data_IF_227698315605
#
_entry.id   IF_227698315605
#
_cell.length_a   1.000
_cell.length_b   1.000
_cell.length_c   1.000
_cell.angle_alpha   90.00
_cell.angle_beta   90.00
_cell.angle_gamma   90.00
#
_symmetry.space_group_name_H-M   'P 1'
#
loop_
_entity.id
_entity.type
_entity.pdbx_description
1 polymer ?
#
# COMPACT_ATOMS: atom_id res chain seq x y z
N UNK A 1 -1.89 -10.75 -24.94
CA UNK A 1 -3.15 -11.98 -25.59
C UNK A 1 -3.21 -12.74 -23.89
N UNK A 2 -4.78 -13.23 -23.87
CA UNK A 2 -5.27 -14.09 -22.57
C UNK A 2 -5.24 -15.38 -22.63
N UNK A 3 -4.85 -16.23 -22.48
CA UNK A 3 -4.51 -17.68 -22.43
C UNK A 3 -5.96 -18.16 -21.65
N UNK A 4 -6.30 -19.44 -22.59
CA UNK A 4 -7.88 -19.92 -22.40
C UNK A 4 -7.74 -20.20 -21.21
N UNK A 5 -8.60 -20.79 -20.49
CA UNK A 5 -8.86 -21.20 -18.88
C UNK A 5 -8.57 -22.50 -18.70
N UNK A 6 -7.71 -22.58 -18.15
CA UNK A 6 -7.26 -23.88 -17.20
C UNK A 6 -7.95 -25.09 -16.30
N UNK A 7 -8.50 -26.22 -16.87
CA UNK A 7 -8.95 -27.04 -16.20
C UNK A 7 -7.73 -28.26 -15.71
N UNK A 8 -7.62 -27.68 -14.64
CA UNK A 8 -6.28 -28.46 -13.55
C UNK A 8 -6.08 -27.80 -11.99
N UNK A 9 -4.93 -28.60 -11.56
CA UNK A 9 -4.67 -27.92 -10.55
C UNK A 9 -3.03 -26.94 -11.13
N UNK A 10 -3.17 -25.64 -10.55
CA UNK A 10 -2.18 -24.70 -11.26
C UNK A 10 -1.56 -24.68 -9.34
N UNK A 11 -0.24 -24.29 -9.88
CA UNK A 11 0.59 -23.92 -8.80
C UNK A 11 0.43 -22.44 -9.27
N UNK A 12 0.32 -21.95 -7.95
CA UNK A 12 0.83 -20.54 -7.21
C UNK A 12 1.68 -19.97 -7.50
N UNK A 13 1.39 -18.35 -7.60
CA UNK A 13 2.36 -17.96 -7.92
C UNK A 13 3.02 -17.07 -6.98
N UNK A 14 4.42 -17.09 -6.48
CA UNK A 14 4.71 -15.84 -5.01
C UNK A 14 5.20 -14.85 -5.48
N UNK A 15 4.28 -13.75 -4.78
CA UNK A 15 4.25 -12.48 -4.85
C UNK A 15 4.97 -11.94 -3.71
N UNK A 16 4.58 -11.83 -2.80
CA UNK A 16 5.53 -11.27 -1.67
C UNK A 16 5.81 -12.34 -0.61
N UNK A 17 7.10 -12.10 -0.32
CA UNK A 17 7.70 -13.04 1.58
C UNK A 17 7.84 -12.02 2.39
N UNK A 18 7.34 -11.86 3.48
CA UNK A 18 7.17 -10.84 4.35
C UNK A 18 7.62 -11.02 5.91
N UNK A 19 8.85 -10.78 6.32
CA UNK A 19 8.92 -11.18 7.79
C UNK A 19 9.12 -10.18 8.51
N UNK A 20 8.27 -10.68 9.86
CA UNK A 20 8.61 -9.43 10.95
C UNK A 20 9.28 -9.00 11.15
N UNK A 21 10.66 -9.26 11.37
CA UNK A 21 11.75 -8.32 11.85
C UNK A 21 11.70 -7.58 10.62
N UNK A 22 11.41 -7.56 9.66
CA UNK A 22 11.81 -6.11 8.50
C UNK A 22 10.65 -5.66 7.89
N UNK A 23 9.94 -5.94 8.61
CA UNK A 23 8.03 -4.63 8.58
C UNK A 23 8.04 -5.02 9.76
N UNK A 24 7.37 -4.15 10.89
CA UNK A 24 7.31 -3.58 11.72
C UNK A 24 5.70 -3.71 12.54
N UNK A 25 5.21 -3.25 10.99
CA UNK A 25 3.31 -2.83 11.10
C UNK A 25 2.94 -4.23 10.16
N UNK A 26 3.73 -5.24 10.02
CA UNK A 26 2.91 -6.35 9.82
C UNK A 26 2.63 -7.43 11.19
N UNK A 27 1.52 -7.16 11.92
CA UNK A 27 0.98 -8.07 12.90
C UNK A 27 0.59 -9.55 12.30
N UNK A 28 1.33 -10.71 12.83
CA UNK A 28 1.10 -11.91 12.90
C UNK A 28 0.22 -12.60 14.10
N UNK A 29 -0.31 -13.56 13.60
CA UNK A 29 -0.83 -14.73 14.41
C UNK A 29 0.54 -14.98 15.50
N UNK A 30 0.08 -15.93 16.86
CA UNK A 30 0.68 -16.33 17.69
C UNK A 30 1.44 -17.22 16.76
N UNK A 31 2.95 -17.15 17.33
CA UNK A 31 4.29 -18.74 16.37
C UNK A 31 4.35 -18.48 14.99
N UNK A 32 3.86 -16.90 14.45
CA UNK A 32 4.42 -16.88 13.15
C UNK A 32 5.42 -15.76 13.27
N UNK A 33 6.57 -15.53 11.99
CA UNK A 33 6.72 -14.66 11.78
C UNK A 33 7.87 -14.16 10.62
N UNK A 34 6.76 -14.87 9.45
CA UNK A 34 6.62 -14.88 7.58
C UNK A 34 5.51 -14.72 7.54
N UNK A 35 5.29 -13.67 7.01
CA UNK A 35 3.85 -14.04 5.61
C UNK A 35 4.60 -14.35 4.12
N UNK A 36 3.57 -15.37 3.82
CA UNK A 36 4.04 -15.90 2.09
C UNK A 36 2.65 -15.53 1.65
N UNK A 37 2.86 -14.76 0.70
CA UNK A 37 1.21 -13.94 -0.61
C UNK A 37 1.25 -14.69 -1.86
N UNK A 38 0.45 -15.74 -2.28
CA UNK A 38 0.73 -16.25 -3.59
C UNK A 38 -0.60 -15.97 -4.53
N UNK A 39 -0.33 -15.68 -5.48
CA UNK A 39 -1.36 -15.75 -6.45
C UNK A 39 -1.79 -16.46 -7.41
N UNK A 40 -3.37 -16.77 -7.55
CA UNK A 40 -3.54 -17.47 -8.63
C UNK A 40 -3.15 -16.95 -10.02
N UNK A 41 -2.62 -17.47 -11.00
CA UNK A 41 -2.27 -17.36 -12.72
C UNK A 41 -3.12 -16.58 -13.52
N UNK A 42 -4.67 -16.87 -13.08
CA UNK A 42 -5.48 -16.15 -13.33
C UNK A 42 -6.41 -15.31 -12.76
N UNK A 43 -7.39 -14.88 -13.90
CA UNK A 43 -8.18 -13.23 -12.96
C UNK A 43 -9.74 -14.30 -12.53
N UNK A 44 -10.18 -14.42 -11.09
CA UNK A 44 -11.23 -14.48 -10.21
C UNK A 44 -12.16 -13.52 -9.56
N UNK A 45 -13.11 -12.58 -10.39
CA UNK A 45 -13.65 -12.75 -11.67
C UNK A 45 -12.62 -11.56 -12.74
N UNK A 46 -11.88 -10.60 -12.03
CA UNK A 46 -11.29 -9.05 -12.34
C UNK A 46 -9.98 -9.08 -12.16
N UNK A 47 -9.48 -10.01 -11.22
CA UNK A 47 -8.19 -9.84 -10.05
C UNK A 47 -7.74 -11.33 -9.86
N UNK A 48 -6.54 -11.70 -9.53
CA UNK A 48 -5.77 -12.78 -9.48
C UNK A 48 -6.32 -12.80 -7.78
N UNK A 49 -6.50 -14.41 -7.37
CA UNK A 49 -7.33 -14.52 -6.33
C UNK A 49 -5.79 -15.02 -5.52
N UNK A 50 -5.70 -14.44 -4.28
CA UNK A 50 -4.53 -14.06 -3.18
C UNK A 50 -4.94 -15.81 -1.87
N UNK A 51 -3.77 -16.43 -2.04
CA UNK A 51 -3.78 -16.94 -0.89
C UNK A 51 -2.34 -16.38 0.33
N UNK A 52 -2.77 -16.34 1.36
CA UNK A 52 -2.13 -16.16 2.97
C UNK A 52 -1.67 -17.31 3.71
N UNK A 53 -0.27 -17.49 4.05
CA UNK A 53 -0.10 -18.39 4.66
C UNK A 53 1.29 -17.63 5.69
N UNK A 54 1.09 -17.78 6.90
CA UNK A 54 1.54 -17.33 7.97
C UNK A 54 2.49 -18.69 8.49
N UNK A 55 3.09 -18.40 8.89
CA UNK A 55 4.66 -19.74 9.16
C UNK A 55 5.79 -18.94 10.26
N UNK A 56 6.30 -20.25 10.86
CA UNK A 56 7.60 -20.00 11.65
C UNK A 56 8.65 -20.09 10.49
N UNK A 57 9.59 -19.11 10.31
CA UNK A 57 10.00 -18.57 9.20
C UNK A 57 11.60 -19.91 9.46
N UNK A 58 11.42 -20.78 10.85
CA UNK A 58 12.66 -21.23 11.40
C UNK A 58 12.03 -23.08 11.14
N UNK A 59 10.98 -23.15 10.82
CA UNK A 59 10.04 -24.04 10.44
C UNK A 59 10.35 -24.29 9.01
N UNK A 60 10.62 -23.57 8.00
CA UNK A 60 10.58 -23.63 6.48
C UNK A 60 11.88 -24.05 6.44
N UNK A 61 11.97 -25.77 5.97
CA UNK A 61 13.15 -26.45 6.15
C UNK A 61 13.07 -27.23 4.61
N UNK A 62 11.98 -27.39 3.54
CA UNK A 62 12.20 -27.68 2.90
C UNK A 62 12.16 -26.46 1.77
N UNK A 63 13.22 -25.89 1.76
CA UNK A 63 13.40 -25.02 0.28
C UNK A 63 13.31 -25.57 -1.33
N UNK A 64 12.44 -25.51 -1.79
CA UNK A 64 12.33 -25.70 -3.16
C UNK A 64 13.64 -24.85 -4.01
N UNK A 65 14.75 -25.27 -4.68
CA UNK A 65 15.61 -25.42 -5.16
C UNK A 65 15.05 -24.52 -6.78
N UNK A 66 13.91 -25.23 -7.45
CA UNK A 66 13.19 -25.12 -8.27
C UNK A 66 11.66 -24.78 -8.17
N UNK A 67 10.87 -23.73 -7.49
CA UNK A 67 9.65 -23.19 -7.46
C UNK A 67 8.88 -24.41 -8.68
N UNK A 68 8.24 -25.06 -8.37
CA UNK A 68 7.03 -25.00 -9.56
C UNK A 68 6.40 -23.92 -10.36
N UNK A 69 6.73 -23.95 -11.77
CA UNK A 69 6.17 -23.25 -13.00
C UNK A 69 4.54 -23.57 -13.22
N UNK A 70 3.78 -22.39 -12.88
CA UNK A 70 2.39 -22.80 -13.62
C UNK A 70 2.47 -23.05 -14.97
N UNK A 71 1.78 -24.26 -15.40
CA UNK A 71 1.54 -24.64 -16.47
C UNK A 71 0.98 -23.63 -17.60
N UNK A 72 0.22 -22.65 -17.01
CA UNK A 72 -0.67 -21.70 -18.22
C UNK A 72 -0.82 -20.67 -17.36
N UNK A 73 -0.37 -19.22 -17.34
CA UNK A 73 -0.93 -18.12 -17.13
C UNK A 73 -1.64 -16.83 -17.96
N UNK A 74 -2.49 -16.41 -17.25
CA UNK A 74 -3.48 -15.64 -18.23
C UNK A 74 -2.77 -14.65 -18.52
N UNK A 75 -2.19 -13.58 -17.96
CA UNK A 75 -1.41 -12.83 -18.53
C UNK A 75 0.33 -12.83 -18.01
N UNK A 76 1.28 -12.20 -19.05
CA UNK A 76 2.69 -12.75 -18.49
C UNK A 76 3.15 -12.05 -17.55
N UNK A 77 2.43 -10.65 -16.80
CA UNK A 77 2.93 -9.73 -16.00
C UNK A 77 2.12 -10.10 -14.87
N UNK A 78 1.54 -11.14 -14.52
CA UNK A 78 0.97 -11.70 -13.21
C UNK A 78 2.38 -12.34 -12.07
N UNK A 79 2.99 -12.51 -13.55
CA UNK A 79 4.43 -12.93 -12.46
C UNK A 79 5.33 -11.90 -12.22
N UNK A 80 5.96 -11.77 -11.12
CA UNK A 80 6.34 -10.56 -10.20
C UNK A 80 7.47 -10.74 -10.94
N UNK A 81 8.94 -9.88 -11.20
CA UNK A 81 10.26 -9.99 -11.25
C UNK A 81 10.70 -10.07 -9.78
N UNK A 82 11.23 -10.85 -9.24
CA UNK A 82 12.27 -11.00 -8.21
C UNK A 82 12.83 -10.03 -7.60
N UNK A 83 12.45 -9.39 -6.60
CA UNK A 83 13.31 -8.03 -6.20
C UNK A 83 13.32 -8.16 -4.80
N UNK A 84 14.61 -7.41 -4.00
CA UNK A 84 14.45 -7.45 -2.68
C UNK A 84 13.41 -6.01 -2.54
N UNK A 85 12.85 -6.29 -1.24
CA UNK A 85 11.96 -4.81 -0.54
C UNK A 85 12.76 -4.43 0.32
N UNK A 86 12.81 -2.37 0.21
CA UNK A 86 13.48 -1.65 1.02
C UNK A 86 12.13 -1.00 1.89
N UNK A 87 11.71 -1.76 3.07
CA UNK A 87 10.66 -1.08 4.05
C UNK A 87 10.91 0.04 4.25
N UNK A 88 10.41 1.42 4.05
CA UNK A 88 9.92 2.42 4.77
C UNK A 88 8.93 2.40 5.56
N UNK A 89 8.64 2.59 6.61
CA UNK A 89 7.94 3.07 7.79
C UNK A 89 7.36 4.43 7.45
N UNK A 90 5.81 4.55 7.00
CA UNK A 90 5.49 5.83 7.06
C UNK A 90 4.05 6.13 8.11
N UNK A 91 4.18 7.63 8.13
CA UNK A 91 2.73 7.95 9.24
C UNK A 91 1.35 8.16 7.60
N UNK A 92 0.50 7.65 7.81
CA UNK A 92 -0.92 7.73 7.24
C UNK A 92 -2.25 8.46 7.69
N UNK A 93 -3.03 8.90 6.90
CA UNK A 93 -4.43 9.27 7.90
C UNK A 93 -5.50 8.40 6.61
N UNK A 94 -6.37 8.69 7.36
CA UNK A 94 -8.20 7.84 6.58
C UNK A 94 -8.31 8.52 5.82
N UNK A 95 -9.12 8.01 5.00
CA UNK A 95 -9.49 9.07 3.93
C UNK A 95 -10.84 9.77 4.48
N UNK A 96 -10.92 11.14 4.08
CA UNK A 96 -11.60 12.02 4.84
C UNK A 96 -13.08 11.79 4.87
N UNK A 97 -13.96 10.55 3.81
CA UNK A 97 -14.85 10.22 4.24
C UNK A 97 -15.00 9.66 5.57
N UNK A 98 -14.04 8.93 5.83
CA UNK A 98 -13.69 8.33 7.30
C UNK A 98 -13.14 8.78 8.59
N UNK A 99 -13.13 10.48 8.22
CA UNK A 99 -12.97 11.21 9.43
C UNK A 99 -14.31 11.58 9.99
N UNK A 100 -14.14 12.17 11.63
CA UNK A 100 -15.48 12.68 12.13
C UNK A 100 -15.70 13.67 10.92
N UNK A 101 -17.69 13.83 11.04
CA UNK A 101 -18.27 15.06 11.01
C UNK A 101 -17.70 16.55 11.10
N UNK A 102 -17.08 16.58 12.27
CA UNK A 102 -16.09 18.20 12.49
C UNK A 102 -14.89 18.14 11.78
N UNK A 103 -13.92 17.03 11.41
CA UNK A 103 -13.38 16.99 10.98
C UNK A 103 -13.63 17.71 9.10
N UNK A 104 -14.20 16.65 8.24
CA UNK A 104 -15.02 16.91 7.25
C UNK A 104 -14.91 18.33 6.95
N UNK A 105 -16.10 18.83 8.27
CA UNK A 105 -16.28 20.67 7.49
C UNK A 105 -15.43 21.48 8.24
N UNK A 106 -14.23 21.08 8.70
CA UNK A 106 -13.28 21.94 8.82
C UNK A 106 -12.06 21.80 7.49
N UNK A 107 -12.31 20.47 6.80
CA UNK A 107 -11.31 20.24 5.49
C UNK A 107 -12.85 21.20 4.65
N UNK A 108 -13.57 20.82 4.56
CA UNK A 108 -14.43 21.67 3.15
C UNK A 108 -14.28 22.93 3.32
N UNK A 109 -13.73 23.98 4.40
CA UNK A 109 -13.59 25.04 4.65
C UNK A 109 -12.78 25.41 4.10
N UNK A 110 -12.29 25.45 2.80
CA UNK A 110 -10.84 25.61 1.96
C UNK A 110 -10.52 27.12 1.92
N UNK A 111 -11.38 28.28 2.72
CA UNK A 111 -11.10 29.62 3.21
C UNK A 111 -10.03 29.96 4.50
N UNK A 112 -10.30 28.88 4.86
CA UNK A 112 -9.46 28.62 6.37
C UNK A 112 -8.08 28.79 5.87
N UNK A 113 -8.14 27.84 4.96
CA UNK A 113 -6.48 27.37 4.97
C UNK A 113 -5.65 27.58 3.37
N UNK A 114 -6.67 27.67 2.61
CA UNK A 114 -6.14 28.30 1.29
C UNK A 114 -5.14 29.31 1.02
N UNK A 115 -4.60 30.17 1.88
CA UNK A 115 -3.79 30.70 2.26
C UNK A 115 -2.27 30.18 2.61
N UNK A 116 -2.11 28.99 2.70
CA UNK A 116 -0.97 28.02 3.42
C UNK A 116 -0.74 27.72 2.32
N UNK A 117 -1.39 26.56 1.11
CA UNK A 117 -1.06 26.00 0.36
C UNK A 117 -0.94 26.97 -0.93
N UNK A 118 0.10 26.69 -1.68
CA UNK A 118 0.84 27.35 -2.91
C UNK A 118 -0.03 26.42 -4.02
N UNK A 119 -0.50 27.08 -5.23
CA UNK A 119 -0.66 26.60 -6.46
C UNK A 119 -2.41 26.30 -6.32
N UNK A 120 -3.59 27.15 -6.18
CA UNK A 120 -4.70 26.63 -5.36
C UNK A 120 -5.88 26.45 -6.83
N UNK A 121 -5.67 26.85 -8.23
CA UNK A 121 -6.77 27.08 -8.71
C UNK A 121 -7.78 25.61 -8.70
N UNK A 122 -7.15 24.24 -8.76
CA UNK A 122 -7.34 23.18 -9.36
C UNK A 122 -8.59 22.61 -8.11
N UNK A 123 -8.24 23.23 -6.22
CA UNK A 123 -8.59 22.31 -5.20
C UNK A 123 -8.89 23.35 -5.12
N UNK A 124 -9.35 24.39 -5.17
CA UNK A 124 -10.58 25.43 -4.23
C UNK A 124 -11.44 24.48 -4.48
N UNK A 125 -12.00 23.94 -5.61
CA UNK A 125 -13.50 23.45 -5.56
C UNK A 125 -14.08 22.44 -4.70
N UNK A 126 -12.70 21.61 -4.83
CA UNK A 126 -12.44 19.98 -4.11
C UNK A 126 -11.17 19.80 -2.89
N UNK A 127 -10.86 20.71 -1.44
CA UNK A 127 -10.65 20.94 -0.71
C UNK A 127 -10.22 19.07 -0.11
N UNK A 128 -11.42 18.52 -0.11
CA UNK A 128 -11.42 16.98 0.53
C UNK A 128 -10.33 16.24 -0.11
N UNK A 129 -10.41 16.30 -1.81
CA UNK A 129 -9.54 15.61 -2.88
C UNK A 129 -7.88 15.71 -2.76
N UNK A 130 -7.53 16.89 -2.23
CA UNK A 130 -6.59 17.68 -2.04
C UNK A 130 -5.74 16.52 -0.57
N UNK A 131 -6.68 17.00 0.42
CA UNK A 131 -6.25 16.24 1.48
C UNK A 131 -5.76 14.44 1.77
N UNK A 132 -7.03 14.02 0.69
CA UNK A 132 -6.89 12.77 0.36
C UNK A 132 -5.76 12.64 -0.61
N UNK A 133 -5.08 12.99 -1.43
CA UNK A 133 -3.86 13.28 -2.36
C UNK A 133 -2.64 13.46 -1.62
N UNK A 134 -2.61 14.48 -0.67
CA UNK A 134 -1.62 15.14 0.00
C UNK A 134 -1.23 14.23 1.85
N UNK A 135 -2.22 14.01 2.38
CA UNK A 135 -1.99 14.25 3.67
C UNK A 135 -2.96 12.00 3.98
N UNK A 136 -3.64 11.70 3.22
CA UNK A 136 -4.50 10.33 3.79
C UNK A 136 -3.31 9.60 3.37
N UNK A 137 -3.89 8.34 3.16
CA UNK A 137 -2.95 6.75 2.61
C UNK A 137 -2.14 7.28 1.36
N UNK A 138 -0.70 6.64 1.91
CA UNK A 138 0.12 7.06 0.66
C UNK A 138 -0.04 6.28 -0.71
N UNK A 139 -0.18 6.23 -1.67
CA UNK A 139 -0.21 5.95 -2.53
C UNK A 139 0.94 4.39 -2.37
N UNK A 140 1.07 3.37 -3.80
CA UNK A 140 2.31 2.28 -3.76
C UNK A 140 2.13 0.88 -2.84
N UNK A 141 3.26 0.31 -2.79
CA UNK A 141 2.85 -0.94 -2.15
C UNK A 141 3.21 -0.71 -0.15
N UNK A 142 1.80 -1.17 0.59
CA UNK A 142 2.17 -1.06 1.64
C UNK A 142 1.29 -2.10 2.76
N UNK A 143 1.98 -2.42 3.87
CA UNK A 143 1.79 -3.01 4.82
C UNK A 143 0.86 -2.47 5.91
N UNK A 144 -0.11 -2.70 6.52
CA UNK A 144 -0.97 -2.00 7.23
C UNK A 144 -1.35 -0.82 6.89
N UNK A 145 -1.28 0.50 7.31
CA UNK A 145 -1.66 1.68 7.56
C UNK A 145 -3.60 1.90 6.99
N UNK A 146 -3.94 2.45 6.08
CA UNK A 146 -5.02 3.53 5.72
C UNK A 146 -5.23 2.68 4.45
N UNK A 147 -6.65 2.11 4.02
CA UNK A 147 -6.90 1.79 2.51
C UNK A 147 -7.07 2.95 1.53
N UNK A 148 -6.69 3.36 0.62
CA UNK A 148 -7.03 4.16 -0.81
C UNK A 148 -8.49 3.68 -1.06
N UNK A 149 -9.65 4.50 -1.60
CA UNK A 149 -10.45 4.18 -2.14
C UNK A 149 -11.18 4.09 -3.41
N UNK A 150 -10.20 5.45 -4.11
CA UNK A 150 -9.87 5.78 -5.54
C UNK A 150 -11.38 6.52 -5.97
N UNK A 151 -12.17 6.02 -6.99
CA UNK A 151 -13.25 6.69 -6.92
C UNK A 151 -14.44 5.85 -6.34
N UNK A 152 -14.37 5.05 -5.32
CA UNK A 152 -15.44 4.55 -4.34
C UNK A 152 -15.20 5.11 -2.85
N UNK A 153 -16.58 5.73 -2.58
CA UNK A 153 -16.63 5.85 -0.41
C UNK A 153 -16.55 4.42 0.07
N UNK A 154 -15.60 4.96 0.69
CA UNK A 154 -15.05 4.29 1.95
C UNK A 154 -16.11 3.08 2.98
N UNK A 155 -15.69 1.70 2.60
CA UNK A 155 -16.58 0.99 3.17
C UNK A 155 -16.02 0.10 4.06
N UNK A 156 -16.61 -0.35 5.29
CA UNK A 156 -16.25 -1.02 6.55
C UNK A 156 -16.15 -2.55 5.64
N UNK A 157 -15.10 -2.94 6.08
CA UNK A 157 -14.81 -4.66 5.81
C UNK A 157 -14.90 -5.34 6.81
N UNK A 158 -16.01 -5.87 7.09
CA UNK A 158 -16.31 -7.06 7.95
C UNK A 158 -15.98 -8.53 7.72
N UNK A 159 -15.63 -9.05 8.78
CA UNK A 159 -15.09 -10.27 8.67
C UNK A 159 -16.08 -11.06 8.63
N UNK A 160 -15.91 -12.17 7.23
CA UNK A 160 -16.87 -13.00 7.00
C UNK A 160 -17.67 -14.26 8.40
N UNK A 161 -16.82 -14.33 8.80
CA UNK A 161 -16.53 -15.59 9.85
C UNK A 161 -16.85 -14.85 11.34
N UNK A 162 -16.47 -13.53 11.92
CA UNK A 162 -16.65 -12.96 12.95
C UNK A 162 -17.63 -11.91 13.25
N UNK A 163 -17.59 -11.58 12.11
CA UNK A 163 -18.51 -9.98 11.59
C UNK A 163 -18.00 -8.84 12.55
N UNK A 164 -16.76 -8.92 12.51
CA UNK A 164 -16.21 -7.62 13.05
C UNK A 164 -15.32 -6.78 11.95
N UNK A 165 -14.52 -5.71 12.06
CA UNK A 165 -14.24 -4.89 11.76
C UNK A 165 -12.64 -5.29 10.30
N UNK A 166 -12.13 -5.79 9.65
CA UNK A 166 -10.99 -6.00 9.17
C UNK A 166 -9.99 -4.74 9.38
N UNK A 167 -8.77 -4.93 9.68
CA UNK A 167 -7.79 -4.29 9.25
C UNK A 167 -7.39 -4.09 7.37
N UNK A 168 -6.81 -3.15 7.05
CA UNK A 168 -5.78 -3.33 5.69
C UNK A 168 -4.38 -3.97 6.20
N UNK A 169 -4.27 -5.06 5.61
CA UNK A 169 -3.04 -6.28 5.42
C UNK A 169 -1.96 -5.62 4.87
N UNK A 170 -2.39 -5.83 3.21
CA UNK A 170 -1.25 -5.29 2.45
C UNK A 170 -2.25 -4.58 1.26
N UNK A 171 -1.35 -3.71 0.46
CA UNK A 171 -2.25 -3.41 -1.00
C UNK A 171 -0.71 -3.20 -1.60
N UNK A 172 -1.11 -4.10 -2.91
CA UNK A 172 -0.04 -4.74 -3.91
C UNK A 172 -0.45 -3.75 -5.26
N UNK A 173 0.49 -2.27 -5.39
CA UNK A 173 -0.23 -1.51 -6.35
C UNK A 173 0.68 -1.89 -7.42
N UNK A 174 0.22 -1.30 -9.00
CA UNK A 174 0.39 -1.18 -10.55
C UNK A 174 2.11 -0.34 -9.81
N UNK A 175 1.61 0.74 -9.25
CA UNK A 175 2.66 1.98 -9.53
C UNK A 175 3.17 2.47 -8.04
N UNK A 176 4.27 2.36 -7.66
CA UNK A 176 5.39 3.15 -5.88
C UNK A 176 4.95 4.57 -6.02
N UNK A 177 3.72 4.90 -6.96
CA UNK A 177 3.28 6.68 -6.74
C UNK A 177 2.66 7.09 -8.10
N UNK A 178 1.64 8.00 -7.82
CA UNK A 178 1.14 8.96 -8.99
C UNK A 178 1.67 9.90 -9.14
N UNK A 179 0.76 10.73 -10.29
CA UNK A 179 1.52 11.97 -10.78
C UNK A 179 0.58 12.82 -9.74
N UNK A 180 -0.49 12.32 -9.10
CA UNK A 180 -1.84 13.17 -8.49
C UNK A 180 -1.35 13.21 -7.25
N UNK A 181 -0.19 12.92 -6.39
CA UNK A 181 0.42 12.83 -5.23
C UNK A 181 1.50 13.38 -5.04
N UNK A 182 2.02 14.39 -4.28
CA UNK A 182 3.44 14.60 -4.01
C UNK A 182 4.31 13.22 -3.22
N UNK A 183 3.57 12.87 -2.54
CA UNK A 183 4.28 11.57 -2.32
C UNK A 183 5.13 10.73 -2.71
N UNK A 184 6.36 10.33 -2.49
CA UNK A 184 7.56 9.32 -3.10
C UNK A 184 8.09 8.25 -1.96
N UNK A 185 8.28 7.33 -2.74
CA UNK A 185 9.73 6.52 -1.89
C UNK A 185 11.13 6.78 -1.77
N UNK A 186 11.68 6.95 -0.98
CA UNK A 186 12.81 7.16 -0.52
C UNK A 186 14.03 6.86 -1.67
N UNK A 187 13.81 5.78 -2.72
CA UNK A 187 14.62 5.54 -3.70
C UNK A 187 14.46 5.94 -4.87
N UNK A 188 13.76 7.06 -5.57
CA UNK A 188 13.41 8.16 -6.26
C UNK A 188 13.61 9.27 -6.07
N UNK A 189 13.95 9.49 -4.77
CA UNK A 189 14.28 10.64 -4.37
C UNK A 189 16.12 11.08 -4.69
N UNK A 190 16.78 9.44 -4.32
CA UNK A 190 17.80 9.15 -4.75
C UNK A 190 18.51 9.11 -6.25
N UNK A 191 17.95 8.68 -7.26
CA UNK A 191 18.15 9.02 -8.12
C UNK A 191 18.04 10.45 -8.96
N UNK A 192 17.55 11.55 -8.29
CA UNK A 192 17.42 13.13 -8.83
C UNK A 192 19.02 13.38 -8.17
N UNK A 193 19.75 14.07 -8.94
CA UNK A 193 20.83 14.18 -8.37
C UNK A 193 20.85 15.70 -7.17
N UNK A 194 21.88 15.07 -6.36
CA UNK A 194 21.92 15.61 -5.11
C UNK A 194 22.24 17.31 -5.46
N UNK A 195 20.83 18.34 -4.45
CA UNK A 195 20.99 19.54 -4.22
C UNK A 195 19.89 19.28 -2.91
N UNK A 196 19.98 19.06 -2.08
CA UNK A 196 19.45 19.51 -0.36
C UNK A 196 19.35 18.10 0.63
N UNK A 197 19.06 18.56 1.93
CA UNK A 197 19.18 17.22 2.95
C UNK A 197 17.58 16.09 2.18
N UNK A 198 17.86 15.15 2.35
CA UNK A 198 17.02 13.98 2.98
C UNK A 198 15.51 14.37 2.59
N UNK A 199 14.47 14.58 1.53
CA UNK A 199 13.25 14.95 2.04
C UNK A 199 12.35 13.50 2.60
N UNK A 200 12.79 13.57 3.57
CA UNK A 200 11.29 13.22 4.38
C UNK A 200 9.96 13.44 4.55
N UNK A 201 10.00 14.32 3.61
CA UNK A 201 8.80 15.59 3.97
C UNK A 201 7.51 15.39 3.01
N UNK A 202 6.54 15.38 3.33
CA UNK A 202 5.66 15.50 2.14
C UNK A 202 5.64 16.78 1.34
N UNK A 203 4.97 17.02 0.21
CA UNK A 203 5.32 17.98 -0.45
C UNK A 203 5.35 19.41 0.31
N UNK A 204 5.73 20.81 -0.07
CA UNK A 204 5.71 22.03 0.06
C UNK A 204 4.38 22.17 0.46
N UNK A 205 3.20 21.39 -0.36
CA UNK A 205 1.50 21.68 -0.13
C UNK A 205 0.92 20.94 0.89
N UNK A 206 0.94 20.08 1.08
CA UNK A 206 0.93 18.96 2.30
C UNK A 206 1.55 19.95 3.33
N UNK A 207 2.65 20.07 3.47
CA UNK A 207 3.16 20.43 5.10
C UNK A 207 2.50 22.32 5.35
N UNK A 208 1.84 22.26 4.42
CA UNK A 208 1.28 23.77 4.66
C UNK A 208 -0.02 23.49 5.46
N UNK A 209 -0.50 22.57 4.96
CA UNK A 209 -2.18 21.90 5.64
C UNK A 209 -2.01 21.29 7.37
N UNK A 210 -0.57 20.50 7.55
CA UNK A 210 -0.25 20.19 8.73
C UNK A 210 -0.08 21.31 9.36
N UNK A 211 0.45 22.53 8.89
CA UNK A 211 1.10 23.30 9.32
C UNK A 211 -0.46 24.61 10.31
N UNK A 212 -1.28 24.24 9.44
CA UNK A 212 -2.60 24.48 9.11
C UNK A 212 -3.07 23.70 11.02
N UNK A 213 -2.95 22.85 10.89
CA UNK A 213 -3.99 21.97 11.66
C UNK A 213 -3.59 22.41 13.03
N UNK A 214 -2.41 22.14 12.74
CA UNK A 214 -1.64 21.94 14.46
C UNK A 214 -1.74 23.55 15.00
N UNK A 215 -1.98 24.62 14.36
CA UNK A 215 -1.83 25.92 14.10
C UNK A 215 -3.30 26.11 15.51
N UNK A 216 -4.67 25.10 14.80
CA UNK A 216 -5.49 25.19 15.37
C UNK A 216 -5.11 24.43 16.77
N UNK A 217 -4.75 23.87 17.31
CA UNK A 217 -4.42 22.47 17.85
C UNK A 217 -4.45 21.56 17.60
N UNK A 218 -4.83 21.06 16.75
CA UNK A 218 -5.25 19.59 15.91
C UNK A 218 -3.79 18.96 16.02
N UNK A 219 -3.59 18.15 16.60
CA UNK A 219 -2.39 16.67 16.07
C UNK A 219 -2.61 16.28 14.44
N UNK A 220 -1.63 16.74 13.79
CA UNK A 220 -1.88 16.45 12.54
C UNK A 220 0.24 16.17 12.51
N UNK A 221 0.24 15.22 11.88
CA UNK A 221 1.70 15.07 11.82
C UNK A 221 2.37 14.60 10.09
N UNK A 222 3.40 15.29 10.03
CA UNK A 222 3.50 14.76 7.52
C UNK A 222 3.05 13.44 7.82
N UNK A 223 2.91 12.99 6.25
CA UNK A 223 2.85 11.97 6.03
C UNK A 223 4.49 11.54 5.28
N UNK A 224 5.17 11.28 6.54
CA UNK A 224 6.39 11.42 7.00
C UNK A 224 7.05 9.91 7.64
N UNK A 225 8.55 9.72 7.35
CA UNK A 225 9.40 9.03 7.60
C UNK A 225 9.47 8.49 8.99
N UNK A 226 8.89 7.68 9.39
CA UNK A 226 8.91 6.98 11.05
C UNK A 226 10.84 6.10 11.30
N UNK A 227 11.63 7.28 12.19
CA UNK A 227 12.91 7.13 12.10
C UNK A 227 12.91 5.56 12.89
N UNK A 228 13.90 4.71 11.59
CA UNK A 228 14.08 3.60 12.23
C UNK A 228 15.65 3.29 12.66
N UNK A 229 15.85 2.33 13.76
CA UNK A 229 17.47 2.12 14.01
C UNK A 229 17.82 0.59 12.75
N UNK A 230 18.42 1.52 11.51
CA UNK A 230 18.66 0.87 10.27
C UNK A 230 19.12 -0.17 10.15
N UNK A 231 18.35 -1.06 9.33
CA UNK A 231 18.76 -2.44 8.83
C UNK A 231 18.37 -1.72 7.34
N UNK A 232 18.99 -1.51 6.13
CA UNK A 232 18.45 -1.30 5.08
C UNK A 232 19.32 -1.87 3.79
N UNK A 233 18.55 -3.24 3.37
CA UNK A 233 18.78 -3.58 2.46
C UNK A 233 19.88 -3.16 0.87
N UNK A 234 20.80 -3.12 0.57
CA UNK A 234 21.36 -2.62 -0.26
C UNK A 234 20.79 -2.27 -1.86
N UNK A 235 20.46 -1.10 -2.10
CA UNK A 235 19.40 -1.19 -3.24
C UNK A 235 19.69 -1.51 -4.60
N UNK A 236 18.90 -2.24 -5.34
CA UNK A 236 18.56 -2.71 -6.31
C UNK A 236 18.93 -2.20 -7.06
N UNK A 237 19.52 -2.45 -8.55
CA UNK A 237 19.67 -1.47 -9.97
C UNK A 237 18.22 -1.68 -10.87
N UNK A 238 17.31 -1.00 -10.38
CA UNK A 238 16.15 -1.17 -10.83
C UNK A 238 15.76 -0.52 -12.63
N UNK A 239 15.14 -1.22 -13.53
CA UNK A 239 15.00 -0.33 -14.50
C UNK A 239 13.53 0.48 -14.74
N UNK A 240 12.78 0.39 -13.82
CA UNK A 240 11.86 0.95 -14.04
C UNK A 240 11.30 1.86 -12.41
N UNK A 241 11.78 2.98 -11.74
CA UNK A 241 11.72 3.56 -10.41
C UNK A 241 10.37 3.36 -9.89
N UNK A 242 9.51 3.43 -10.78
CA UNK A 242 7.55 3.65 -10.34
C UNK A 242 7.14 2.73 -10.30
N UNK A 243 7.80 1.38 -11.36
CA UNK A 243 6.78 0.12 -11.17
C UNK A 243 7.96 -1.39 -10.65
N UNK A 244 9.08 -1.25 -9.67
CA UNK A 244 10.10 -2.04 -9.21
C UNK A 244 9.89 -3.84 -9.38
N UNK A 245 8.40 -3.89 -9.15
CA UNK A 245 8.30 -5.19 -8.83
C UNK A 245 7.60 -5.41 -10.27
N UNK A 246 7.56 -4.73 -11.39
CA UNK A 246 6.88 -5.16 -12.45
C UNK A 246 5.88 -5.91 -12.41
N UNK A 247 4.67 -6.03 -11.22
CA UNK A 247 3.32 -6.00 -11.04
C UNK A 247 2.50 -5.15 -11.45
N UNK A 248 1.24 -5.87 -12.59
CA UNK A 248 0.17 -5.13 -12.75
C UNK A 248 -0.55 -5.57 -12.52
N UNK A 249 -1.92 -4.93 -11.80
CA UNK A 249 -3.10 -5.35 -11.70
C UNK A 249 -3.67 -4.34 -12.52
N UNK A 250 -4.83 -5.27 -13.39
CA UNK A 250 -5.57 -4.81 -14.09
C UNK A 250 -4.89 -3.25 -15.05
N UNK A 251 -5.82 -2.30 -14.98
CA UNK A 251 -5.08 -0.82 -16.03
C UNK A 251 -4.70 0.10 -15.07
N UNK A 252 -3.56 -0.49 -14.46
CA UNK A 252 -2.90 0.26 -13.25
C UNK A 252 -3.74 0.26 -11.76
N UNK A 253 -4.59 -0.74 -11.47
CA UNK A 253 -5.35 -0.75 -10.07
C UNK A 253 -4.61 -1.49 -9.30
N UNK A 254 -4.99 -1.36 -7.98
CA UNK A 254 -4.14 -1.62 -6.93
C UNK A 254 -4.55 -2.83 -6.04
N UNK A 255 -4.61 -3.90 -5.78
CA UNK A 255 -5.03 -5.09 -4.61
C UNK A 255 -5.03 -4.46 -3.42
N UNK A 256 -5.95 -4.78 -2.91
CA UNK A 256 -6.00 -4.36 -1.31
C UNK A 256 -6.39 -5.78 -0.63
N UNK A 257 -5.74 -6.13 0.26
CA UNK A 257 -6.34 -7.79 1.35
C UNK A 257 -6.25 -6.78 2.68
N UNK A 258 -7.59 -7.39 3.22
CA UNK A 258 -7.95 -6.71 4.36
C UNK A 258 -8.05 -8.50 5.35
N UNK A 259 -7.99 -8.48 6.70
CA UNK A 259 -7.23 -9.56 7.45
C UNK A 259 -8.07 -9.20 8.88
N UNK A 260 -8.94 -10.12 9.54
CA UNK A 260 -9.18 -10.23 11.06
C UNK A 260 -8.40 -9.81 12.01
N UNK A 261 -8.70 -8.50 12.98
CA UNK A 261 -7.48 -8.54 13.68
C UNK A 261 -8.01 -9.03 15.17
N UNK A 262 -8.71 -9.77 15.32
CA UNK A 262 -9.30 -10.80 16.08
C UNK A 262 -8.60 -12.09 15.93
N UNK A 263 -8.65 -12.67 14.61
CA UNK A 263 -8.54 -13.88 14.07
C UNK A 263 -7.17 -13.78 13.04
N UNK A 264 -6.33 -13.42 12.67
CA UNK A 264 -5.62 -13.30 11.46
C UNK A 264 -5.92 -14.84 10.64
N UNK A 265 -6.27 -16.10 11.22
CA UNK A 265 -6.74 -17.46 10.19
C UNK A 265 -8.03 -17.38 9.60
N UNK A 266 -8.88 -16.02 9.99
CA UNK A 266 -10.16 -16.00 9.61
C UNK A 266 -10.10 -15.82 7.83
N UNK A 267 -11.06 -15.96 7.28
CA UNK A 267 -10.74 -15.83 5.43
C UNK A 267 -10.74 -13.79 5.51
N UNK A 268 -9.62 -13.99 4.84
CA UNK A 268 -9.52 -12.63 4.35
C UNK A 268 -9.85 -11.97 3.32
N UNK A 269 -10.56 -10.70 3.14
CA UNK A 269 -11.32 -10.38 2.15
C UNK A 269 -10.39 -9.58 1.06
N UNK A 270 -10.87 -9.47 -0.85
CA UNK A 270 -10.07 -8.58 -1.29
C UNK A 270 -10.67 -7.44 -2.03
N UNK A 271 -10.05 -6.68 -2.48
CA UNK A 271 -10.32 -5.39 -2.92
C UNK A 271 -9.66 -4.60 -3.94
N UNK A 272 -10.26 -4.63 -5.29
CA UNK A 272 -9.56 -3.67 -6.32
C UNK A 272 -10.00 -2.57 -6.54
N UNK A 273 -9.24 -1.39 -6.80
CA UNK A 273 -9.82 -0.48 -6.74
C UNK A 273 -8.72 0.71 -7.97
#
# INVERSE_FOLDING_TARGET
MAIAPYEGSIAMLPVAQLYLRDVPDLHAPEGADLLQVLWCPFDHPIMPRTALFWRSAATVTDILTTPPEPPAMQFDNYLPEPCLLNPEQVTEYPDHLELSKEFQEQLGTWSEWQAAVTDVDDYASSPEEFYDRELAAAPGWKVGGWPRWGATDPTPRLCPACGSDMDALLTMATFEGDDDSSWLPNEVFEDREHTGPSSSHTGPEGQAVIDFFRAQGIEVHDRGRVTRDARVAPLGTNPAPRQPTAVQIGSGYDQQLYICPAAPEHPHSELMH
#
